data_IF_789168283075
#
_entry.id   IF_789168283075
#
_cell.length_a   1.000
_cell.length_b   1.000
_cell.length_c   1.000
_cell.angle_alpha   90.00
_cell.angle_beta   90.00
_cell.angle_gamma   90.00
#
_symmetry.space_group_name_H-M   'P 1'
#
loop_
_entity.id
_entity.type
_entity.pdbx_description
1 polymer ?
#
# COMPACT_ATOMS: atom_id res chain seq x y z
N UNK A 1 -12.93 -5.94 -12.19
CA UNK A 1 -12.47 -7.28 -11.66
C UNK A 1 -11.43 -6.70 -11.17
N UNK A 2 -10.84 -7.18 -9.78
CA UNK A 2 -9.09 -6.26 -9.33
C UNK A 2 -8.48 -7.46 -8.84
N UNK A 3 -7.32 -7.89 -9.10
CA UNK A 3 -6.18 -8.36 -8.36
C UNK A 3 -5.83 -7.91 -7.49
N UNK A 4 -5.16 -8.64 -6.25
CA UNK A 4 -5.04 -8.19 -5.40
C UNK A 4 -3.32 -8.90 -4.97
N UNK A 5 -1.97 -8.43 -5.34
CA UNK A 5 -1.37 -9.37 -5.45
C UNK A 5 -0.96 -8.79 -4.06
N UNK A 6 -0.44 -9.79 -3.13
CA UNK A 6 -0.06 -9.87 -1.68
C UNK A 6 1.24 -10.01 -1.23
N UNK A 7 2.05 -10.11 -0.61
CA UNK A 7 3.40 -10.77 0.11
C UNK A 7 3.34 -9.83 1.74
N UNK A 8 4.48 -10.41 1.96
CA UNK A 8 4.68 -10.33 3.63
C UNK A 8 6.18 -10.00 4.02
N UNK A 9 6.45 -8.91 4.47
CA UNK A 9 8.20 -9.01 5.37
C UNK A 9 7.57 -8.89 6.72
N UNK A 10 9.07 -9.37 7.46
CA UNK A 10 8.96 -9.70 9.12
C UNK A 10 8.43 -10.89 9.29
N UNK A 11 8.66 -12.24 8.69
CA UNK A 11 8.47 -13.56 9.25
C UNK A 11 9.11 -13.91 9.85
N UNK A 12 10.74 -13.59 10.12
CA UNK A 12 12.11 -14.44 10.81
C UNK A 12 11.09 -14.33 12.19
N UNK A 13 11.51 -15.17 13.10
CA UNK A 13 11.39 -14.74 14.86
C UNK A 13 12.06 -13.41 14.83
N UNK A 14 13.27 -12.74 14.85
CA UNK A 14 14.01 -12.04 15.35
C UNK A 14 13.02 -10.80 15.13
N UNK A 15 12.43 -10.66 14.37
CA UNK A 15 11.94 -9.10 13.70
C UNK A 15 10.20 -8.73 14.52
N UNK A 16 10.50 -7.56 15.12
CA UNK A 16 9.67 -7.58 15.94
C UNK A 16 7.97 -6.94 15.24
N UNK A 17 8.10 -7.05 13.79
CA UNK A 17 6.64 -6.66 13.13
C UNK A 17 6.86 -7.74 11.91
N UNK A 18 5.60 -8.26 11.45
CA UNK A 18 4.77 -9.07 10.46
C UNK A 18 4.22 -7.47 9.95
N UNK A 19 4.73 -7.37 8.56
CA UNK A 19 3.86 -6.43 7.43
C UNK A 19 3.49 -7.53 6.75
N UNK A 20 1.92 -7.27 5.96
CA UNK A 20 1.86 -7.62 4.80
C UNK A 20 1.37 -6.27 3.55
N UNK A 21 1.73 -6.23 2.66
CA UNK A 21 1.25 -5.31 1.72
C UNK A 21 0.49 -6.01 0.44
N UNK A 22 -0.52 -5.14 0.17
CA UNK A 22 -1.08 -5.73 -1.34
C UNK A 22 -1.34 -4.86 -2.38
N UNK A 23 -0.71 -4.98 -3.39
CA UNK A 23 -0.89 -3.96 -4.80
C UNK A 23 -2.80 -4.01 -5.63
N UNK A 24 -3.49 -3.46 -5.74
CA UNK A 24 -4.80 -3.75 -6.02
C UNK A 24 -4.71 -3.40 -7.77
N UNK A 25 -4.82 -4.07 -8.27
CA UNK A 25 -5.14 -3.95 -9.91
C UNK A 25 -6.08 -3.62 -10.64
N UNK A 26 -6.77 -3.17 -11.96
CA UNK A 26 -7.80 -3.88 -12.94
C UNK A 26 -6.10 -4.72 -13.59
N UNK A 27 -7.33 -6.00 -13.55
CA UNK A 27 -6.91 -7.24 -13.97
C UNK A 27 -6.13 -6.82 -15.76
N UNK A 28 -6.26 -6.08 -16.57
CA UNK A 28 -5.90 -6.21 -17.79
C UNK A 28 -5.15 -4.54 -17.64
N UNK A 29 -5.59 -3.32 -17.95
CA UNK A 29 -4.61 -2.06 -18.04
C UNK A 29 -3.77 -1.99 -16.81
N UNK A 30 -4.14 -1.54 -15.70
CA UNK A 30 -2.99 -1.33 -14.55
C UNK A 30 -1.74 -2.70 -14.50
N UNK A 31 -2.44 -3.98 -14.70
CA UNK A 31 -1.45 -5.29 -14.34
C UNK A 31 -0.75 -5.51 -15.42
N UNK A 32 -1.02 -5.16 -16.67
CA UNK A 32 -0.23 -4.85 -18.21
C UNK A 32 1.26 -4.13 -17.89
N UNK A 33 0.63 -2.75 -17.78
CA UNK A 33 0.96 -1.65 -17.50
C UNK A 33 2.24 -1.68 -16.29
N UNK A 34 2.00 -2.07 -15.05
CA UNK A 34 3.27 -2.47 -14.28
C UNK A 34 4.01 -3.77 -14.67
N UNK A 35 3.26 -4.59 -15.21
CA UNK A 35 4.29 -5.69 -15.75
C UNK A 35 5.80 -5.13 -16.06
N UNK A 36 4.98 -4.27 -17.24
CA UNK A 36 6.11 -3.89 -18.05
C UNK A 36 7.22 -2.55 -17.44
N UNK A 37 7.18 -1.96 -16.60
CA UNK A 37 7.43 -1.07 -16.02
C UNK A 37 8.45 -2.15 -15.38
N UNK A 38 7.94 -2.92 -14.79
CA UNK A 38 8.52 -3.57 -13.87
C UNK A 38 9.92 -4.29 -14.38
N UNK A 39 9.53 -4.90 -16.05
CA UNK A 39 11.06 -5.66 -16.64
C UNK A 39 11.47 -4.42 -17.54
N UNK A 40 10.49 -2.77 -17.79
CA UNK A 40 11.64 -1.87 -18.28
C UNK A 40 13.42 -1.83 -17.16
N UNK A 41 12.31 -1.42 -15.64
CA UNK A 41 13.80 -0.97 -14.63
C UNK A 41 14.20 -2.20 -14.67
N UNK A 42 14.22 -3.80 -14.55
CA UNK A 42 14.76 -4.72 -14.66
C UNK A 42 16.16 -4.82 -15.76
N UNK A 43 15.53 -4.40 -17.08
CA UNK A 43 16.24 -4.54 -18.31
C UNK A 43 17.28 -3.13 -17.98
N UNK A 44 16.84 -2.55 -17.65
CA UNK A 44 17.72 -0.81 -17.34
C UNK A 44 19.01 -1.41 -15.78
N UNK A 45 18.33 -1.17 -15.31
CA UNK A 45 18.91 -1.56 -13.52
C UNK A 45 19.74 -2.60 -12.85
N UNK A 46 18.94 -3.61 -13.68
CA UNK A 46 20.05 -5.25 -13.13
C UNK A 46 21.63 -4.80 -14.03
N UNK A 47 22.41 -5.55 -13.50
CA UNK A 47 23.99 -5.78 -14.36
C UNK A 47 23.03 -6.97 -15.21
N UNK A 48 24.54 -7.06 -16.19
CA UNK A 48 23.86 -8.01 -17.41
C UNK A 48 24.00 -9.20 -16.92
N UNK A 49 25.43 -9.67 -15.84
CA UNK A 49 25.77 -11.05 -15.24
C UNK A 49 24.73 -11.58 -14.01
N UNK A 50 23.25 -10.61 -13.93
CA UNK A 50 22.87 -10.98 -12.95
C UNK A 50 21.31 -11.31 -13.56
N UNK A 51 20.91 -10.76 -14.90
CA UNK A 51 19.54 -10.72 -15.22
C UNK A 51 18.78 -11.92 -15.68
N UNK A 52 19.78 -13.26 -16.21
CA UNK A 52 19.36 -14.76 -16.33
C UNK A 52 18.78 -15.52 -15.26
N UNK A 53 17.28 -15.25 -14.74
CA UNK A 53 16.58 -16.11 -14.10
C UNK A 53 16.29 -15.00 -12.46
N UNK A 54 16.82 -13.70 -13.19
CA UNK A 54 16.54 -12.56 -12.17
C UNK A 54 15.04 -12.08 -11.85
N UNK A 55 14.91 -12.57 -10.27
CA UNK A 55 13.58 -11.72 -9.79
C UNK A 55 13.38 -11.08 -8.79
N UNK A 56 12.77 -10.06 -8.50
CA UNK A 56 13.03 -8.93 -7.33
C UNK A 56 12.64 -9.98 -6.10
N UNK A 57 13.41 -10.16 -5.07
CA UNK A 57 13.10 -10.54 -3.78
C UNK A 57 14.39 -8.71 -2.84
N UNK A 58 13.29 -8.16 -2.26
CA UNK A 58 13.99 -6.81 -1.70
C UNK A 58 14.88 -7.56 -0.51
N UNK A 59 14.43 -8.33 0.18
CA UNK A 59 15.51 -8.99 1.29
C UNK A 59 17.05 -9.49 0.42
N UNK A 60 17.23 -10.05 -0.75
CA UNK A 60 18.26 -10.76 -1.24
C UNK A 60 19.02 -9.10 -2.23
N UNK A 61 18.14 -8.14 -2.74
CA UNK A 61 18.72 -7.15 -3.07
C UNK A 61 19.55 -6.14 -2.18
N UNK A 62 18.55 -5.89 -1.11
CA UNK A 62 19.15 -5.31 -0.28
C UNK A 62 20.47 -5.36 0.38
N UNK A 63 20.24 -6.15 0.69
CA UNK A 63 21.89 -7.20 1.60
C UNK A 63 22.24 -7.61 0.30
N UNK A 64 22.20 -7.75 -0.79
CA UNK A 64 23.53 -8.48 -1.79
C UNK A 64 23.38 -9.56 -1.60
N UNK A 65 22.95 -10.32 -2.12
CA UNK A 65 23.11 -11.77 -1.81
C UNK A 65 24.21 -12.49 -2.44
N UNK A 66 25.21 -13.59 -2.12
CA UNK A 66 26.09 -13.86 -2.64
C UNK A 66 26.52 -13.58 -4.14
N UNK A 67 27.65 -13.09 -4.62
CA UNK A 67 27.43 -12.65 -6.45
C UNK A 67 27.28 -11.71 -6.61
N UNK A 68 26.08 -11.24 -6.21
CA UNK A 68 25.25 -9.82 -6.25
C UNK A 68 26.35 -8.75 -6.18
N UNK A 69 26.85 -8.60 -4.88
CA UNK A 69 27.74 -7.72 -4.60
C UNK A 69 28.92 -7.26 -4.95
N UNK A 70 29.43 -8.70 -6.27
CA UNK A 70 30.55 -8.25 -7.05
C UNK A 70 30.34 -7.29 -7.93
N UNK A 71 29.14 -7.59 -8.74
CA UNK A 71 28.44 -6.77 -9.29
C UNK A 71 27.23 -5.84 -9.88
N UNK A 72 27.08 -5.32 -8.34
CA UNK A 72 25.61 -4.40 -8.07
C UNK A 72 26.11 -3.73 -6.91
N UNK A 73 26.57 -2.04 -7.03
CA UNK A 73 27.00 -1.70 -5.78
C UNK A 73 25.62 -1.23 -5.27
N UNK A 74 25.58 -0.93 -3.42
CA UNK A 74 24.92 -1.07 -2.78
C UNK A 74 24.19 -0.04 -2.69
N UNK A 75 24.29 1.35 -3.63
CA UNK A 75 23.76 2.58 -3.71
C UNK A 75 22.61 2.58 -4.79
N UNK A 76 23.45 1.01 -5.83
CA UNK A 76 22.75 0.77 -7.13
C UNK A 76 21.42 0.02 -7.13
N UNK A 77 21.95 -0.71 -6.17
CA UNK A 77 20.66 -1.54 -5.45
C UNK A 77 19.41 -0.68 -4.45
N UNK A 78 19.88 0.02 -3.92
CA UNK A 78 19.08 1.11 -3.27
C UNK A 78 17.92 1.62 -4.16
N UNK A 79 19.03 2.15 -5.18
CA UNK A 79 17.91 3.14 -6.00
C UNK A 79 17.29 2.37 -6.69
N UNK A 80 17.54 1.23 -7.22
CA UNK A 80 16.83 0.09 -8.31
C UNK A 80 15.20 -0.38 -7.42
N UNK A 81 15.57 -0.89 -5.85
CA UNK A 81 14.14 -0.63 -4.89
C UNK A 81 13.81 0.50 -4.48
N UNK A 82 13.89 1.40 -4.89
CA UNK A 82 13.31 2.78 -4.63
C UNK A 82 12.32 3.05 -6.20
N UNK A 83 13.24 2.81 -7.40
CA UNK A 83 12.52 2.91 -8.65
C UNK A 83 11.41 1.86 -8.72
N UNK A 84 11.38 0.59 -8.34
CA UNK A 84 10.35 -0.43 -7.94
C UNK A 84 9.51 0.22 -7.28
N UNK A 85 9.43 0.61 -6.17
CA UNK A 85 8.71 0.93 -5.12
C UNK A 85 7.99 2.34 -4.99
N UNK A 86 8.68 3.03 -5.97
CA UNK A 86 7.60 4.16 -6.31
C UNK A 86 6.37 4.00 -7.66
N UNK A 87 6.73 2.69 -8.54
CA UNK A 87 5.79 2.01 -9.25
C UNK A 87 4.39 2.60 -9.01
N UNK A 88 4.16 1.91 -7.42
CA UNK A 88 2.04 2.82 -7.05
C UNK A 88 2.29 3.83 -7.22
N UNK A 89 2.64 5.08 -7.25
CA UNK A 89 2.80 6.17 -6.63
C UNK A 89 2.56 7.00 -8.32
N UNK A 90 3.58 6.50 -9.00
CA UNK A 90 3.61 7.18 -10.39
C UNK A 90 2.22 6.20 -11.21
N UNK A 91 1.89 4.93 -11.10
CA UNK A 91 0.79 5.29 -11.95
C UNK A 91 -0.64 4.95 -11.14
N UNK A 92 -0.57 5.59 -9.79
CA UNK A 92 -1.53 6.10 -9.16
C UNK A 92 -2.66 4.61 -8.67
N UNK A 93 -1.51 3.70 -8.36
CA UNK A 93 -1.96 2.20 -8.00
C UNK A 93 -2.37 1.95 -6.51
N UNK A 94 -3.64 1.68 -6.22
CA UNK A 94 -4.00 2.00 -4.54
C UNK A 94 -3.14 0.76 -4.23
N UNK A 95 -2.50 1.01 -2.88
CA UNK A 95 -1.84 0.04 -2.05
C UNK A 95 -2.72 -0.16 -0.82
N UNK A 96 -2.65 -1.34 -0.17
CA UNK A 96 -3.25 -1.88 1.27
C UNK A 96 -2.23 -2.37 2.04
N UNK A 97 -1.74 -1.74 2.68
CA UNK A 97 -0.94 -2.76 4.31
C UNK A 97 -0.99 -2.33 5.62
N UNK A 98 -0.44 -3.47 6.30
CA UNK A 98 -1.20 -3.81 7.19
C UNK A 98 0.23 -4.70 8.38
N UNK A 99 -0.02 -3.77 9.34
CA UNK A 99 1.30 -4.77 10.11
C UNK A 99 0.75 -5.25 11.42
N UNK A 100 1.44 -6.26 12.36
CA UNK A 100 1.72 -6.67 13.10
C UNK A 100 2.81 -6.50 14.25
N UNK A 101 2.26 -5.84 15.69
CA UNK A 101 3.45 -6.38 16.03
C UNK A 101 3.44 -7.50 17.18
N UNK A 102 4.45 -7.96 17.04
CA UNK A 102 5.31 -9.61 17.56
C UNK A 102 4.82 -9.63 18.67
N UNK A 103 3.54 -9.93 19.32
CA UNK A 103 3.56 -9.61 20.85
C UNK A 103 3.34 -11.28 20.87
N UNK A 104 4.07 -11.90 22.12
CA UNK A 104 4.09 -13.03 22.88
C UNK A 104 2.57 -13.42 23.33
N UNK A 105 1.27 -13.68 22.26
CA UNK A 105 0.57 -14.60 22.58
C UNK A 105 0.29 -15.40 23.19
N UNK A 106 1.24 -16.58 23.22
CA UNK A 106 1.39 -17.51 23.33
C UNK A 106 0.80 -18.10 24.61
N UNK A 107 0.90 -16.88 25.69
CA UNK A 107 0.58 -17.11 27.18
C UNK A 107 -0.86 -17.24 27.02
N UNK A 108 -1.13 -16.13 26.42
CA UNK A 108 -2.65 -15.96 26.55
C UNK A 108 -3.41 -17.36 25.84
N UNK A 109 -3.18 -17.72 24.38
CA UNK A 109 -3.90 -18.57 24.07
C UNK A 109 -3.44 -19.86 24.77
N UNK A 110 -2.53 -19.99 25.24
CA UNK A 110 -2.28 -21.42 25.74
C UNK A 110 -3.18 -21.11 27.18
N UNK A 111 -3.56 -20.22 27.98
CA UNK A 111 -4.13 -20.35 28.97
C UNK A 111 -5.99 -20.65 28.17
N UNK A 112 -6.23 -20.31 27.27
CA UNK A 112 -7.56 -20.20 26.80
C UNK A 112 -8.18 -21.57 26.44
N UNK A 113 -7.27 -22.46 25.20
CA UNK A 113 -7.46 -23.62 24.81
C UNK A 113 -6.57 -24.64 25.09
N UNK A 114 -5.81 -24.99 25.94
CA UNK A 114 -5.05 -26.71 26.22
C UNK A 114 -5.41 -27.70 25.29
N UNK A 115 -5.05 -28.04 24.25
CA UNK A 115 -4.99 -29.21 24.05
C UNK A 115 -4.67 -29.29 22.38
N UNK A 116 -5.20 -27.61 21.56
CA UNK A 116 -4.98 -27.92 20.64
C UNK A 116 -3.55 -27.56 19.98
N UNK A 117 -3.43 -27.56 18.42
CA UNK A 117 -2.28 -27.68 17.34
C UNK A 117 -2.28 -25.96 17.64
N UNK A 118 -0.86 -25.58 18.08
CA UNK A 118 -0.22 -24.46 18.65
C UNK A 118 -0.24 -23.34 17.04
N UNK A 119 -0.84 -22.38 17.03
CA UNK A 119 -0.73 -21.37 16.13
C UNK A 119 0.75 -20.72 16.75
N UNK A 120 2.01 -20.62 15.90
CA UNK A 120 3.16 -19.53 16.44
C UNK A 120 3.05 -18.47 16.87
N UNK A 121 3.49 -17.77 17.37
CA UNK A 121 3.33 -16.71 18.06
C UNK A 121 3.59 -15.93 16.47
N UNK A 122 4.36 -15.88 15.27
CA UNK A 122 4.78 -15.67 14.12
C UNK A 122 3.27 -15.67 13.26
N UNK A 123 3.13 -17.04 12.93
CA UNK A 123 1.56 -17.43 12.70
C UNK A 123 0.39 -16.55 12.93
N UNK A 124 0.26 -16.16 14.14
CA UNK A 124 -0.60 -15.33 14.50
C UNK A 124 -0.78 -14.20 13.98
N UNK A 125 0.32 -13.23 14.38
CA UNK A 125 0.43 -11.73 13.74
C UNK A 125 0.70 -11.61 12.48
N UNK A 126 1.09 -12.73 11.91
CA UNK A 126 0.94 -13.02 10.07
C UNK A 126 -0.46 -12.54 9.92
N UNK A 127 -1.02 -14.15 10.26
CA UNK A 127 -2.56 -14.04 10.22
C UNK A 127 -3.48 -12.91 10.36
N UNK A 128 -3.14 -12.51 11.16
CA UNK A 128 -3.87 -10.82 11.52
C UNK A 128 -2.92 -9.71 10.66
N UNK A 129 -2.05 -9.58 9.99
CA UNK A 129 -1.92 -8.90 9.73
C UNK A 129 -2.41 -8.95 8.32
N UNK A 130 -2.20 -10.34 7.70
CA UNK A 130 -2.57 -10.93 6.38
C UNK A 130 -4.43 -10.25 6.05
N UNK A 131 -5.00 -10.59 7.14
CA UNK A 131 -6.51 -10.07 7.34
C UNK A 131 -6.93 -8.92 7.05
N UNK A 132 -6.10 -8.08 7.87
CA UNK A 132 -6.22 -6.71 7.98
C UNK A 132 -5.59 -6.13 6.72
N UNK A 133 -4.94 -6.55 6.28
CA UNK A 133 -4.57 -6.15 4.54
C UNK A 133 -5.71 -6.16 4.10
N UNK A 134 -6.32 -7.64 3.79
CA UNK A 134 -7.06 -7.98 2.89
C UNK A 134 -8.54 -6.94 2.96
N UNK A 135 -9.33 -6.70 4.11
CA UNK A 135 -10.31 -5.94 4.38
C UNK A 135 -9.65 -4.50 4.35
N UNK A 136 -8.49 -3.87 4.35
CA UNK A 136 -8.08 -2.65 3.16
C UNK A 136 -8.37 -2.39 2.20
N UNK A 137 -7.82 -3.97 1.41
CA UNK A 137 -8.20 -3.24 0.19
C UNK A 137 -9.94 -3.88 -0.15
N UNK A 138 -10.39 -4.76 0.41
CA UNK A 138 -11.62 -4.83 0.52
C UNK A 138 -12.44 -3.30 0.49
N UNK A 139 -12.53 -2.51 1.59
CA UNK A 139 -12.64 -1.17 1.98
C UNK A 139 -12.19 -0.42 0.18
N UNK A 140 -11.28 -0.70 0.00
CA UNK A 140 -10.80 0.07 -1.52
C UNK A 140 -11.76 -0.28 -2.34
N UNK A 141 -12.44 -1.45 -2.79
CA UNK A 141 -13.09 -1.68 -3.56
C UNK A 141 -14.81 -1.26 -3.08
N UNK A 142 -15.25 -1.18 -1.90
CA UNK A 142 -16.34 -0.63 -1.52
C UNK A 142 -16.19 0.80 -1.59
N UNK A 143 -15.48 1.86 -1.17
CA UNK A 143 -15.35 2.93 -0.85
C UNK A 143 -15.28 3.77 -2.95
N UNK A 144 -14.12 3.38 -3.07
CA UNK A 144 -13.94 3.77 -4.44
C UNK A 144 -14.26 3.29 -5.45
N UNK A 145 -14.48 2.34 -5.56
CA UNK A 145 -15.27 1.40 -6.90
C UNK A 145 -16.78 0.90 -6.44
N UNK A 146 -17.47 1.47 -5.57
CA UNK A 146 -18.81 1.67 -5.30
C UNK A 146 -19.19 0.19 -5.00
N UNK A 147 -18.31 -1.20 -4.61
CA UNK A 147 -18.79 -2.15 -3.89
C UNK A 147 -19.16 -3.19 -5.60
N UNK A 148 -19.18 -2.45 -6.80
CA UNK A 148 -19.46 -3.13 -7.99
C UNK A 148 -18.00 -4.32 -8.69
N UNK A 149 -17.29 -3.58 -8.09
CA UNK A 149 -16.01 -4.70 -8.58
C UNK A 149 -15.53 -5.59 -7.45
N UNK A 150 -15.48 -6.34 -7.56
CA UNK A 150 -15.02 -7.81 -6.76
C UNK A 150 -13.35 -8.11 -6.95
N UNK A 151 -12.38 -8.54 -6.09
CA UNK A 151 -11.30 -8.56 -6.13
C UNK A 151 -11.03 -10.39 -5.74
N UNK A 152 -10.29 -10.29 -6.58
CA UNK A 152 -9.41 -11.84 -5.98
C UNK A 152 -7.71 -11.50 -6.00
N UNK A 153 -7.18 -12.03 -4.66
CA UNK A 153 -6.44 -12.63 -3.87
C UNK A 153 -5.65 -13.47 -4.22
N UNK A 154 -4.62 -12.29 -4.77
CA UNK A 154 -2.98 -13.74 -5.26
C UNK A 154 -1.93 -13.84 -4.53
N UNK A 155 -1.68 -14.41 -3.71
CA UNK A 155 -0.90 -14.14 -2.34
C UNK A 155 0.80 -15.43 -2.74
N UNK A 156 1.72 -14.63 -2.04
CA UNK A 156 3.01 -15.50 -2.31
C UNK A 156 2.67 -16.69 -1.69
N UNK A 157 3.51 -18.13 -2.27
CA UNK A 157 3.74 -19.16 -1.56
C UNK A 157 4.29 -19.65 -0.58
N UNK A 158 3.82 -19.25 0.94
CA UNK A 158 4.59 -19.52 1.78
C UNK A 158 3.82 -20.77 2.94
N UNK A 159 4.63 -22.08 2.20
CA UNK A 159 4.24 -23.29 3.04
C UNK A 159 3.97 -23.02 4.26
N UNK A 160 4.32 -22.86 4.93
CA UNK A 160 3.40 -22.95 6.14
C UNK A 160 2.45 -22.17 6.69
N UNK A 161 2.19 -20.99 5.93
CA UNK A 161 0.79 -20.37 6.33
C UNK A 161 -0.59 -20.75 5.42
N UNK A 162 0.01 -21.16 3.81
CA UNK A 162 -0.51 -21.43 2.79
C UNK A 162 -1.94 -21.95 3.29
N UNK A 163 -2.05 -23.04 4.34
CA UNK A 163 -2.98 -23.82 4.83
C UNK A 163 -4.10 -22.98 5.73
N UNK A 164 -2.76 -22.34 6.60
CA UNK A 164 -3.83 -21.10 7.41
C UNK A 164 -4.69 -20.05 6.79
N UNK A 165 -3.73 -19.50 5.81
CA UNK A 165 -4.65 -18.44 5.22
C UNK A 165 -5.45 -18.56 4.13
N UNK A 166 -5.74 -20.16 3.45
CA UNK A 166 -6.47 -20.69 2.65
C UNK A 166 -8.12 -20.56 3.31
N UNK A 167 -8.17 -21.07 4.59
CA UNK A 167 -9.03 -21.75 5.69
C UNK A 167 -9.34 -20.05 6.22
N UNK A 168 -8.09 -19.24 6.71
CA UNK A 168 -9.09 -18.37 8.00
C UNK A 168 -8.36 -17.27 7.14
N UNK A 169 -7.68 -16.60 6.41
CA UNK A 169 -7.13 -15.68 5.47
C UNK A 169 -8.19 -14.23 5.32
N UNK A 170 -9.31 -14.72 5.04
CA UNK A 170 -10.36 -13.65 5.03
C UNK A 170 -11.55 -14.12 6.10
N UNK A 171 -10.95 -14.58 7.25
CA UNK A 171 -12.13 -14.07 8.61
C UNK A 171 -13.02 -13.25 8.52
N UNK A 172 -12.49 -11.99 8.49
CA UNK A 172 -13.40 -10.73 8.19
C UNK A 172 -14.33 -11.12 7.59
N UNK A 173 -14.81 -11.75 6.84
CA UNK A 173 -15.76 -12.05 5.78
C UNK A 173 -17.28 -12.68 6.82
N UNK A 174 -16.98 -13.64 7.86
CA UNK A 174 -17.68 -14.08 8.60
C UNK A 174 -17.93 -13.02 9.95
N UNK A 175 -17.19 -12.25 10.11
CA UNK A 175 -17.01 -11.26 11.41
C UNK A 175 -17.08 -10.39 11.21
N UNK A 176 -18.22 -9.70 11.58
CA UNK A 176 -17.65 -7.54 11.56
C UNK A 176 -17.38 -7.49 13.21
N UNK A 177 -16.03 -7.23 12.88
CA UNK A 177 -15.11 -6.49 14.18
C UNK A 177 -15.31 -5.12 14.34
N UNK A 178 -16.48 -4.46 15.47
CA UNK A 178 -16.92 -3.42 16.06
C UNK A 178 -15.75 -2.96 16.36
N UNK A 179 -14.71 -1.72 16.30
CA UNK A 179 -13.81 -1.18 17.06
C UNK A 179 -14.39 -0.20 18.32
N UNK A 180 -13.79 -0.83 19.14
CA UNK A 180 -14.11 0.00 20.25
C UNK A 180 -13.84 1.69 20.49
N UNK A 181 -14.89 2.36 20.46
CA UNK A 181 -14.19 4.12 20.23
C UNK A 181 -13.05 4.53 21.26
N UNK A 182 -12.98 4.15 22.42
CA UNK A 182 -11.94 4.16 23.67
C UNK A 182 -10.81 3.41 22.85
N UNK A 183 -10.32 3.08 21.82
CA UNK A 183 -9.72 1.90 21.49
C UNK A 183 -9.59 2.92 19.87
N UNK A 184 -10.11 4.17 19.43
CA UNK A 184 -10.03 4.64 17.71
C UNK A 184 -8.98 5.87 18.18
N UNK A 185 -7.87 6.18 17.22
CA UNK A 185 -7.43 7.16 17.03
C UNK A 185 -8.32 7.81 16.42
N UNK A 186 -8.58 9.55 16.72
CA UNK A 186 -9.03 10.30 15.60
C UNK A 186 -7.89 10.87 14.51
N UNK A 187 -9.04 10.53 13.62
CA UNK A 187 -8.16 10.91 12.13
C UNK A 187 -7.89 12.64 12.53
N UNK A 188 -7.35 13.02 11.15
CA UNK A 188 -7.02 14.48 10.67
C UNK A 188 -8.20 15.00 10.95
N UNK A 189 -9.13 14.84 10.59
CA UNK A 189 -10.15 15.41 10.01
C UNK A 189 -10.88 15.24 11.23
N UNK A 190 -11.24 14.59 12.39
CA UNK A 190 -11.64 14.76 13.30
C UNK A 190 -11.11 15.60 14.38
N UNK A 191 -10.18 15.46 13.94
CA UNK A 191 -9.01 16.40 15.33
C UNK A 191 -9.31 17.66 15.15
N UNK A 192 -9.42 17.78 13.71
CA UNK A 192 -9.57 19.19 13.44
C UNK A 192 -10.65 19.91 13.71
N UNK A 193 -12.08 19.05 13.64
CA UNK A 193 -13.21 19.37 13.80
C UNK A 193 -13.29 19.44 15.50
N UNK A 194 -12.45 18.37 16.16
CA UNK A 194 -12.39 18.28 17.32
C UNK A 194 -14.12 17.71 17.97
N UNK A 195 -14.13 16.70 16.99
CA UNK A 195 -15.27 15.22 17.21
C UNK A 195 -14.34 14.09 17.72
N UNK A 196 -15.27 13.30 18.47
CA UNK A 196 -14.98 12.07 18.71
C UNK A 196 -15.23 10.97 17.18
N UNK A 197 -13.95 10.18 17.45
CA UNK A 197 -14.02 9.23 16.07
C UNK A 197 -14.91 8.46 15.72
N UNK A 198 -15.30 8.43 15.13
CA UNK A 198 -16.48 7.27 14.47
C UNK A 198 -16.49 6.23 14.19
N UNK A 199 -17.65 5.86 14.76
CA UNK A 199 -17.40 3.69 14.62
C UNK A 199 -17.20 3.07 13.47
N UNK A 200 -15.97 2.40 14.12
CA UNK A 200 -15.12 1.54 12.59
C UNK A 200 -15.58 0.06 12.42
N UNK A 201 -16.14 -0.63 11.70
CA UNK A 201 -16.39 -1.92 11.81
C UNK A 201 -15.89 -2.31 10.22
N UNK A 202 -14.90 -3.06 10.41
CA UNK A 202 -13.66 -3.93 9.78
C UNK A 202 -14.39 -5.49 9.04
N UNK A 203 -15.13 -5.54 7.88
CA UNK A 203 -15.72 -6.68 7.45
C UNK A 203 -15.65 -6.64 5.37
N UNK A 204 -14.79 -8.00 5.47
CA UNK A 204 -14.70 -8.30 4.18
C UNK A 204 -15.61 -8.36 2.72
N UNK A 205 -16.26 -8.00 2.05
CA UNK A 205 -17.99 -8.72 1.40
C UNK A 205 -17.11 -9.01 -0.35
N UNK A 206 -16.25 -7.70 -0.98
CA UNK A 206 -16.06 -7.56 -2.15
C UNK A 206 -14.82 -8.24 -2.71
N UNK A 207 -14.19 -8.91 -1.87
CA UNK A 207 -13.31 -10.22 -2.29
C UNK A 207 -14.00 -11.60 -1.92
N UNK A 208 -14.20 -12.10 -3.53
CA UNK A 208 -15.11 -13.30 -3.66
C UNK A 208 -14.28 -15.35 -3.38
N UNK A 209 -13.21 -14.62 -2.99
CA UNK A 209 -12.74 -16.34 -3.42
C UNK A 209 -11.96 -16.46 -2.29
N UNK A 210 -11.26 -17.48 -1.40
CA UNK A 210 -10.25 -17.73 -1.46
C UNK A 210 -9.07 -17.11 -2.21
N UNK A 211 -8.00 -17.14 -1.22
CA UNK A 211 -6.54 -16.68 -1.37
C UNK A 211 -6.06 -17.49 -2.51
N UNK A 212 -5.25 -17.35 -3.51
CA UNK A 212 -4.79 -17.98 -4.53
C UNK A 212 -3.15 -17.84 -4.35
N UNK A 213 -2.21 -19.62 -3.92
CA UNK A 213 -1.21 -18.88 -3.77
C UNK A 213 0.11 -19.02 -5.02
N UNK A 214 0.60 -18.11 -5.71
CA UNK A 214 1.71 -18.53 -6.65
C UNK A 214 2.98 -18.57 -5.87
N UNK A 215 3.91 -19.54 -6.76
CA UNK A 215 5.09 -19.07 -6.68
C UNK A 215 6.65 -18.17 -6.72
N UNK A 216 7.11 -18.41 -5.73
CA UNK A 216 7.91 -17.24 -6.19
C UNK A 216 8.73 -17.04 -7.37
N UNK A 217 8.78 -16.13 -8.01
CA UNK A 217 8.77 -15.53 -9.00
C UNK A 217 7.81 -15.83 -10.38
N UNK A 218 6.62 -16.37 -9.71
CA UNK A 218 5.51 -16.61 -10.77
C UNK A 218 5.05 -15.33 -11.60
N UNK A 219 4.79 -13.87 -10.75
CA UNK A 219 4.57 -12.72 -11.07
C UNK A 219 5.05 -11.90 -10.72
N UNK A 220 5.40 -11.06 -10.92
CA UNK A 220 6.21 -9.84 -10.68
C UNK A 220 5.27 -8.59 -10.06
N UNK A 221 4.29 -8.25 -10.21
CA UNK A 221 3.26 -8.27 -9.07
C UNK A 221 3.74 -7.93 -7.79
N UNK A 222 3.90 -9.53 -7.76
CA UNK A 222 4.04 -10.18 -6.40
C UNK A 222 5.01 -9.70 -5.91
N UNK A 223 6.46 -9.18 -6.43
CA UNK A 223 8.01 -8.70 -6.15
C UNK A 223 7.52 -7.80 -5.84
N UNK A 224 6.73 -7.12 -6.59
CA UNK A 224 6.21 -5.47 -6.22
C UNK A 224 5.67 -5.33 -4.79
N UNK A 225 4.83 -6.12 -4.27
CA UNK A 225 4.44 -6.63 -3.34
C UNK A 225 5.02 -6.58 -2.18
N UNK A 226 6.58 -7.57 -2.42
CA UNK A 226 7.70 -7.76 -1.30
C UNK A 226 8.36 -6.72 -1.14
N UNK A 227 8.61 -5.67 -2.30
CA UNK A 227 9.19 -4.34 -1.93
C UNK A 227 8.36 -3.62 -1.50
N UNK A 228 7.14 -3.18 -1.32
CA UNK A 228 6.39 -3.08 -0.54
C UNK A 228 6.17 -2.73 1.33
N UNK A 229 5.84 -4.87 1.12
CA UNK A 229 5.93 -5.02 2.27
C UNK A 229 7.59 -4.84 3.12
N UNK A 230 8.36 -4.99 2.62
CA UNK A 230 9.65 -4.78 2.56
C UNK A 230 9.82 -3.29 3.01
N UNK A 231 9.70 -2.72 2.79
CA UNK A 231 10.05 -1.21 2.87
C UNK A 231 9.19 -0.50 4.07
N UNK A 232 8.13 -0.72 4.14
CA UNK A 232 7.00 -0.19 5.28
C UNK A 232 7.54 -1.43 6.56
N UNK A 233 8.22 -2.74 6.35
CA UNK A 233 8.23 -3.24 7.68
C UNK A 233 10.19 -2.58 8.14
N UNK A 234 10.90 -1.71 7.23
CA UNK A 234 11.93 -1.47 7.77
C UNK A 234 11.82 0.08 8.09
N UNK A 235 10.63 0.48 7.75
CA UNK A 235 10.15 1.90 8.32
C UNK A 235 9.67 1.57 9.46
N UNK A 236 8.88 0.42 9.38
CA UNK A 236 7.88 0.74 10.94
C UNK A 236 9.20 -0.11 11.99
N UNK A 237 10.06 -0.55 11.93
CA UNK A 237 11.66 -0.80 12.39
C UNK A 237 12.45 -0.03 12.64
N UNK A 238 12.30 1.30 12.34
CA UNK A 238 12.89 2.69 12.09
C UNK A 238 14.72 2.17 11.89
N UNK A 239 14.29 1.01 10.51
CA UNK A 239 15.93 0.28 10.16
C UNK A 239 16.36 1.51 8.96
N UNK A 240 17.78 1.43 9.00
CA UNK A 240 18.26 2.54 7.99
C UNK A 240 17.27 2.61 6.42
N UNK A 241 17.24 3.41 5.35
CA UNK A 241 16.41 3.82 4.52
C UNK A 241 15.45 3.09 4.58
N UNK A 242 14.37 3.17 5.42
CA UNK A 242 13.05 2.36 5.60
C UNK A 242 11.98 4.04 5.54
N UNK A 243 12.69 4.77 5.90
CA UNK A 243 11.97 6.66 5.44
C UNK A 243 12.28 6.28 3.92
N UNK A 244 13.53 6.52 2.89
CA UNK A 244 13.74 6.71 2.07
C UNK A 244 12.19 6.00 0.63
N UNK A 245 12.29 4.80 1.33
CA UNK A 245 11.83 3.70 0.60
C UNK A 245 10.26 3.58 0.59
N UNK A 246 10.22 3.90 2.03
CA UNK A 246 8.26 4.64 2.02
C UNK A 246 8.17 6.06 1.06
N UNK A 247 8.95 6.41 1.14
CA UNK A 247 8.81 8.09 0.71
C UNK A 247 8.85 8.08 -0.85
N UNK A 248 9.70 7.23 -1.33
CA UNK A 248 9.23 6.42 -2.81
C UNK A 248 7.78 5.80 -3.37
N UNK A 249 7.35 5.42 -2.65
CA UNK A 249 6.17 4.21 -2.75
C UNK A 249 4.90 5.36 -2.66
N UNK A 250 5.09 6.74 -1.77
CA UNK A 250 3.84 7.07 -1.95
C UNK A 250 4.13 9.04 -2.34
N UNK A 251 5.75 8.97 -2.68
CA UNK A 251 5.90 10.47 -3.04
C UNK A 251 5.76 11.84 -1.56
N UNK A 252 6.29 12.67 -2.00
CA UNK A 252 6.67 14.07 -1.06
C UNK A 252 5.79 14.28 -0.57
N UNK A 253 4.35 14.44 -1.17
CA UNK A 253 3.25 14.70 -0.21
C UNK A 253 2.60 13.97 1.15
N UNK A 254 2.42 12.72 0.87
CA UNK A 254 2.08 11.46 1.50
C UNK A 254 3.05 10.45 2.43
N UNK A 255 4.73 11.35 2.04
CA UNK A 255 5.39 10.69 2.78
C UNK A 255 6.15 11.09 4.29
N UNK A 256 6.58 9.74 4.87
CA UNK A 256 7.04 10.30 6.29
C UNK A 256 7.34 11.66 7.06
N UNK A 257 7.69 12.61 5.93
CA UNK A 257 8.31 13.89 6.50
C UNK A 257 6.94 14.98 6.78
N UNK A 258 5.62 14.35 5.93
CA UNK A 258 4.60 15.36 6.52
C UNK A 258 4.04 14.60 7.46
N UNK A 259 4.27 14.12 8.46
CA UNK A 259 3.57 13.23 9.50
C UNK A 259 4.73 12.99 10.00
N UNK A 260 4.92 13.71 11.58
CA UNK A 260 5.46 13.56 12.24
C UNK A 260 5.60 12.09 13.29
N UNK A 261 4.38 11.18 13.01
CA UNK A 261 4.23 10.06 13.71
C UNK A 261 3.64 8.80 12.74
N UNK A 262 3.79 7.75 12.80
CA UNK A 262 2.99 6.61 12.61
C UNK A 262 1.75 6.86 12.20
N UNK A 263 1.03 7.69 12.30
CA UNK A 263 -0.20 7.82 12.13
C UNK A 263 -1.13 7.09 11.01
N UNK A 264 -0.33 6.32 9.98
CA UNK A 264 -0.68 5.70 9.27
C UNK A 264 -1.17 3.98 9.46
N UNK A 265 -1.02 4.04 10.49
CA UNK A 265 -1.91 2.84 11.14
C UNK A 265 -2.40 3.57 12.50
N UNK A 266 -3.13 4.27 12.38
CA UNK A 266 -4.20 4.98 13.35
C UNK A 266 -5.32 4.46 12.45
N UNK A 267 -6.21 4.05 13.47
CA UNK A 267 -7.76 3.81 13.32
C UNK A 267 -8.10 4.45 11.93
N UNK A 268 -7.79 5.96 11.82
CA UNK A 268 -8.06 6.52 10.68
C UNK A 268 -7.19 7.02 9.22
N UNK A 269 -6.21 6.23 9.59
CA UNK A 269 -5.51 6.21 7.74
C UNK A 269 -5.87 4.37 7.98
N UNK A 270 -6.66 4.34 7.38
CA UNK A 270 -6.65 2.41 6.68
C UNK A 270 -5.56 1.61 6.31
N UNK A 271 -4.43 2.05 6.61
CA UNK A 271 -3.10 1.37 6.12
C UNK A 271 -3.26 1.49 4.15
N UNK A 272 -4.46 2.62 3.81
CA UNK A 272 -4.54 2.46 2.02
C UNK A 272 -4.40 3.76 1.83
N UNK A 273 -3.48 3.78 0.84
CA UNK A 273 -2.60 4.59 0.37
C UNK A 273 -2.79 4.46 -1.75
N UNK A 274 -2.53 5.69 -2.22
CA UNK A 274 -2.24 6.27 -3.69
C UNK A 274 -3.87 5.72 -3.68
N UNK A 275 -4.88 6.86 -3.42
CA UNK A 275 -6.48 6.46 -3.87
C UNK A 275 -7.07 7.74 -4.15
N UNK A 276 -6.16 8.95 -4.21
CA UNK A 276 -6.94 10.30 -3.98
C UNK A 276 -7.15 10.62 -5.67
N UNK A 277 -6.59 9.73 -6.66
CA UNK A 277 -7.12 9.74 -7.67
C UNK A 277 -8.79 9.58 -8.06
N UNK A 278 -9.17 8.49 -7.22
CA UNK A 278 -10.27 7.63 -7.44
C UNK A 278 -11.70 8.63 -6.70
N UNK A 279 -10.92 9.84 -5.83
CA UNK A 279 -12.05 10.65 -4.89
C UNK A 279 -12.58 11.78 -5.64
N UNK A 280 -12.00 12.21 -7.01
CA UNK A 280 -12.42 13.16 -7.92
C UNK A 280 -11.95 13.51 -9.23
N UNK A 281 -12.97 13.74 -10.05
CA UNK A 281 -12.36 13.94 -11.61
C UNK A 281 -10.63 15.46 -11.42
N UNK A 282 -10.79 15.66 -10.65
CA UNK A 282 -9.71 16.69 -10.19
C UNK A 282 -8.08 15.61 -10.39
N UNK A 283 -8.36 14.61 -9.14
CA UNK A 283 -7.67 13.15 -9.72
C UNK A 283 -6.50 13.09 -10.57
N UNK A 284 -8.08 12.32 -11.47
CA UNK A 284 -7.22 11.92 -12.72
C UNK A 284 -6.76 12.88 -13.71
N UNK A 285 -6.55 14.37 -13.42
CA UNK A 285 -5.39 15.44 -13.97
C UNK A 285 -4.26 15.51 -13.23
N UNK A 286 -4.42 14.96 -12.26
CA UNK A 286 -3.11 15.32 -11.12
C UNK A 286 -2.23 13.78 -11.20
N UNK A 287 -2.93 12.64 -12.33
CA UNK A 287 -2.26 11.66 -12.64
C UNK A 287 -1.20 11.73 -13.79
N UNK A 288 -1.40 13.12 -14.32
CA UNK A 288 -0.57 13.37 -15.38
C UNK A 288 0.85 14.08 -15.29
N UNK A 289 0.41 14.90 -13.87
CA UNK A 289 1.06 15.33 -13.16
C UNK A 289 2.27 14.49 -12.11
N UNK A 290 1.93 13.91 -11.56
CA UNK A 290 2.77 12.73 -10.54
C UNK A 290 3.72 12.27 -11.58
N UNK A 291 3.13 11.52 -13.00
CA UNK A 291 4.07 10.98 -13.83
C UNK A 291 5.05 11.77 -14.53
N UNK A 292 4.46 13.08 -14.37
CA UNK A 292 6.11 14.14 -15.09
C UNK A 292 7.06 13.87 -14.22
N UNK A 293 6.27 14.42 -12.61
CA UNK A 293 7.61 14.37 -11.68
C UNK A 293 8.02 13.40 -11.50
N UNK A 294 7.86 11.97 -11.91
CA UNK A 294 8.97 10.97 -11.44
C UNK A 294 10.08 10.58 -12.11
N UNK A 295 9.08 10.98 -13.60
CA UNK A 295 10.12 10.84 -14.81
C UNK A 295 11.56 11.81 -15.00
N UNK A 296 11.39 12.76 -14.02
CA UNK A 296 12.50 13.80 -13.96
C UNK A 296 11.55 14.95 -15.43
N UNK A 297 10.48 14.71 -15.73
CA UNK A 297 10.02 15.51 -17.34
C UNK A 297 9.48 16.72 -16.52
N UNK A 298 8.91 16.91 -15.05
CA UNK A 298 9.05 17.62 -14.49
C UNK A 298 9.91 18.50 -14.42
N UNK A 299 11.01 19.50 -15.27
CA UNK A 299 11.37 20.15 -14.33
C UNK A 299 11.00 20.86 -13.74
N UNK A 300 11.06 21.58 -12.43
CA UNK A 300 10.29 22.06 -11.45
C UNK A 300 10.65 23.76 -12.41
N UNK A 301 9.15 24.26 -12.86
CA UNK A 301 9.79 25.27 -13.78
C UNK A 301 10.64 25.75 -13.14
N UNK A 302 11.40 26.10 -14.20
CA UNK A 302 13.05 27.13 -14.04
C UNK A 302 12.49 28.40 -12.78
N UNK A 303 13.71 27.77 -11.37
CA UNK A 303 13.13 28.93 -10.38
C UNK A 303 13.15 30.12 -10.45
N UNK A 304 13.40 30.24 -11.69
CA UNK A 304 13.71 31.85 -12.28
C UNK A 304 12.47 31.88 -13.14
N UNK A 305 11.57 31.48 -12.95
CA UNK A 305 9.89 32.18 -13.66
C UNK A 305 9.32 32.62 -12.69
N UNK A 306 9.56 34.29 -12.50
CA UNK A 306 8.80 34.65 -11.38
C UNK A 306 7.07 34.75 -11.09
N UNK A 307 6.65 33.75 -12.41
CA UNK A 307 5.05 33.94 -12.73
C UNK A 307 4.26 32.26 -12.15
N UNK A 308 5.21 31.68 -11.83
CA UNK A 308 4.74 30.12 -11.99
C UNK A 308 3.53 29.90 -11.17
N UNK A 309 3.51 30.90 -9.98
CA UNK A 309 2.18 30.58 -9.28
C UNK A 309 1.04 31.35 -10.03
N UNK A 310 1.04 32.32 -10.88
CA UNK A 310 0.07 32.58 -11.52
C UNK A 310 -0.40 32.11 -12.50
N UNK A 311 1.08 30.90 -12.67
CA UNK A 311 0.60 29.66 -14.21
C UNK A 311 -0.30 28.89 -13.52
N UNK A 312 0.03 28.73 -12.05
CA UNK A 312 -0.94 27.52 -11.40
C UNK A 312 -2.26 28.09 -10.99
N UNK A 313 -2.42 29.47 -10.37
CA UNK A 313 -3.59 29.85 -10.14
C UNK A 313 -4.77 29.89 -11.35
N UNK A 314 -4.17 29.97 -12.46
CA UNK A 314 -4.46 30.26 -13.61
C UNK A 314 -5.04 28.78 -14.28
N UNK A 315 -5.01 28.08 -14.19
CA UNK A 315 -5.40 26.90 -14.30
C UNK A 315 -6.24 25.76 -13.47
N UNK A 316 -5.48 26.58 -11.79
CA UNK A 316 -7.00 26.57 -11.48
C UNK A 316 -8.26 26.86 -11.92
N UNK A 317 -8.10 28.67 -12.27
CA UNK A 317 -9.63 29.35 -12.81
C UNK A 317 -10.04 28.41 -14.07
N UNK A 318 -9.10 28.34 -14.81
CA UNK A 318 -10.04 27.76 -15.89
C UNK A 318 -10.49 26.22 -15.55
N UNK A 319 -10.37 25.54 -14.91
CA UNK A 319 -10.86 24.67 -14.68
C UNK A 319 -11.97 24.69 -13.55
N UNK A 320 -12.19 25.45 -12.98
CA UNK A 320 -13.59 25.96 -12.50
C UNK A 320 -14.63 26.54 -13.23
N UNK A 321 -14.21 26.69 -14.92
CA UNK A 321 -14.99 27.44 -15.67
C UNK A 321 -15.51 26.34 -16.60
N UNK A 322 -15.02 25.24 -16.50
CA UNK A 322 -15.67 24.29 -17.50
C UNK A 322 -16.52 22.93 -16.59
N UNK A 323 -16.75 23.25 -15.25
CA UNK A 323 -17.38 21.91 -14.49
C UNK A 323 -18.51 23.74 -14.19
N UNK A 324 -20.11 23.66 -15.12
CA UNK A 324 -20.90 23.98 -15.60
C UNK A 324 -21.89 23.38 -14.00
N UNK A 325 -21.28 23.47 -13.04
CA UNK A 325 -22.38 23.49 -11.80
C UNK A 325 -23.99 24.81 -11.97
N UNK A 326 -24.85 24.39 -11.74
CA UNK A 326 -26.09 25.58 -11.63
C UNK A 326 -25.61 25.98 -10.21
N UNK A 327 -26.16 27.48 -10.71
CA UNK A 327 -25.51 28.23 -9.62
C UNK A 327 -27.46 27.99 -9.12
N UNK A 328 -26.82 27.50 -7.43
CA UNK A 328 -27.80 27.33 -6.41
C UNK A 328 -27.69 28.93 -5.95
N UNK A 329 -28.51 29.37 -6.39
CA UNK A 329 -29.35 30.66 -5.80
C UNK A 329 -30.10 30.66 -4.82
N UNK A 330 -29.59 32.45 -3.57
CA UNK A 330 -30.07 32.40 -2.56
C UNK A 330 -31.03 32.07 -1.72
N UNK A 331 -32.14 31.00 -1.94
CA UNK A 331 -33.35 30.64 -1.67
C UNK A 331 -33.47 29.59 -0.41
N UNK A 332 -32.23 29.76 0.16
CA UNK A 332 -31.86 28.90 1.27
C UNK A 332 -31.82 30.08 2.41
N UNK A 333 -32.10 31.00 2.09
CA UNK A 333 -32.23 32.36 3.78
C UNK A 333 -33.43 32.75 4.21
N UNK A 334 -34.56 32.15 3.66
CA UNK A 334 -36.16 32.65 4.10
C UNK A 334 -36.99 31.50 4.44
N UNK A 335 -36.32 30.48 4.98
CA UNK A 335 -36.67 29.19 6.35
C UNK A 335 -35.63 29.02 7.65
N UNK A 336 -35.86 29.95 8.61
CA UNK A 336 -35.74 29.87 9.51
C UNK A 336 -36.57 30.69 10.40
#
# INVERSE_FOLDING_TARGET
MRLIYTDEAGTSEQEPVVVVAAVVVDEKSEAELLEAEIARVVSERVPAPLRDGFYIHATDIFHGKKGMRDHWAGHDRLDFLKEIACLPFVHDIPIAVSYSEKLDFTKILDSARPGRPRMTSNQYNHFLAFGFCMERADFFLKKYLGGKEKGIVLAEAVSQMQGLLTKHGLWLRDVVLQVPIDGQMQGIAEQRLNEPPLPQSHHIENIIDQPKFLGKGEASLLQLADVIAFSFRRFATKQSHGSDLVNAILGPEEGPATTNVPVWFSAANHGLFNTDSYLCERGRADRDFRRRIATGNVLIADADDPDWMKHFADDIERSKRVEGFPDIGDDARNRA
#
